data_IF_289223066862
#
_entry.id   IF_289223066862
#
_cell.length_a   1.000
_cell.length_b   1.000
_cell.length_c   1.000
_cell.angle_alpha   90.00
_cell.angle_beta   90.00
_cell.angle_gamma   90.00
#
_symmetry.space_group_name_H-M   'P 1'
#
loop_
_entity.id
_entity.type
_entity.pdbx_description
1 polymer ?
#
# COMPACT_ATOMS: atom_id res chain seq x y z
N UNK A 1 -20.23 6.16 -37.45
CA UNK A 1 -19.42 6.28 -35.69
C UNK A 1 -18.83 4.68 -35.92
N UNK A 2 -17.41 4.95 -35.93
CA UNK A 2 -16.87 3.04 -36.16
C UNK A 2 -16.56 2.93 -34.28
N UNK A 3 -17.70 1.92 -34.26
CA UNK A 3 -17.38 1.49 -32.79
C UNK A 3 -16.20 0.81 -33.00
N UNK A 4 -15.65 1.40 -31.49
CA UNK A 4 -14.16 0.51 -31.14
C UNK A 4 -14.34 -0.63 -30.85
N UNK A 5 -13.53 -1.73 -31.46
CA UNK A 5 -13.46 -2.77 -31.21
C UNK A 5 -12.77 -3.53 -29.67
N UNK A 6 -13.24 -4.80 -29.60
CA UNK A 6 -12.30 -5.28 -28.65
C UNK A 6 -10.87 -5.25 -27.92
N UNK A 7 -10.27 -5.24 -29.01
CA UNK A 7 -8.67 -5.20 -28.84
C UNK A 7 -8.46 -4.00 -28.91
N UNK A 8 -9.21 -2.82 -29.33
CA UNK A 8 -9.01 -1.53 -28.96
C UNK A 8 -9.22 -1.00 -27.55
N UNK A 9 -10.04 -1.86 -27.08
CA UNK A 9 -10.41 -1.36 -25.56
C UNK A 9 -9.03 -2.29 -25.08
N UNK A 10 -9.30 -3.23 -25.02
CA UNK A 10 -8.04 -4.45 -24.33
C UNK A 10 -6.77 -3.48 -24.33
N UNK A 11 -6.22 -2.99 -25.71
CA UNK A 11 -4.91 -2.81 -25.39
C UNK A 11 -4.95 -1.35 -24.91
N UNK A 12 -6.18 0.20 -24.54
CA UNK A 12 -6.34 0.91 -23.83
C UNK A 12 -6.17 0.68 -22.43
N UNK A 13 -7.38 -0.27 -22.33
CA UNK A 13 -7.39 -0.50 -20.81
C UNK A 13 -5.52 -1.46 -20.17
N UNK A 14 -4.97 -1.80 -21.08
CA UNK A 14 -3.51 -2.41 -20.82
C UNK A 14 -2.61 -1.58 -20.45
N UNK A 15 -2.94 -0.04 -21.56
CA UNK A 15 -1.75 0.50 -20.87
C UNK A 15 -2.22 1.82 -19.71
N UNK A 16 -2.98 1.66 -19.36
CA UNK A 16 -3.94 2.52 -18.30
C UNK A 16 -3.06 1.62 -16.88
N UNK A 17 -3.23 -0.05 -16.72
CA UNK A 17 -2.70 -0.70 -15.71
C UNK A 17 -1.38 -0.61 -15.90
N UNK A 18 -0.57 -1.06 -17.15
CA UNK A 18 1.19 -0.90 -16.27
C UNK A 18 1.35 0.78 -16.45
N UNK A 19 0.57 1.94 -16.48
CA UNK A 19 0.76 3.33 -15.46
C UNK A 19 0.52 3.12 -14.80
N UNK A 20 -0.45 2.66 -14.13
CA UNK A 20 -0.04 1.97 -12.34
C UNK A 20 0.13 1.52 -11.93
N UNK A 21 0.69 0.17 -12.60
CA UNK A 21 1.67 -0.62 -12.09
C UNK A 21 2.93 0.19 -12.11
N UNK A 22 3.45 0.82 -12.98
CA UNK A 22 4.70 2.04 -12.73
C UNK A 22 4.36 2.99 -11.80
N UNK A 23 3.72 3.50 -11.42
CA UNK A 23 3.54 4.02 -10.31
C UNK A 23 3.52 3.62 -9.20
N UNK A 24 2.94 2.20 -8.88
CA UNK A 24 2.92 1.57 -7.53
C UNK A 24 3.95 0.88 -7.30
N UNK A 25 5.38 0.97 -8.48
CA UNK A 25 6.19 0.33 -8.38
C UNK A 25 7.39 1.66 -8.05
N UNK A 26 7.46 2.82 -8.46
CA UNK A 26 7.80 4.06 -8.21
C UNK A 26 7.19 4.35 -6.31
N UNK A 27 5.88 4.09 -6.21
CA UNK A 27 5.62 4.42 -4.68
C UNK A 27 6.70 3.21 -3.98
N UNK A 28 6.62 1.83 -4.29
CA UNK A 28 7.69 0.94 -3.53
C UNK A 28 8.98 1.14 -3.17
N UNK A 29 9.40 1.64 -4.74
CA UNK A 29 10.86 2.30 -5.04
C UNK A 29 11.39 3.42 -3.68
N UNK A 30 10.11 4.52 -3.64
CA UNK A 30 10.65 5.54 -3.11
C UNK A 30 9.86 5.82 -1.79
N UNK A 31 9.11 5.35 -1.43
CA UNK A 31 8.55 5.24 0.52
C UNK A 31 8.82 3.83 0.92
N UNK A 32 8.23 2.74 0.20
CA UNK A 32 8.92 1.52 1.37
C UNK A 32 10.35 0.77 1.31
N UNK A 33 11.49 0.72 0.57
CA UNK A 33 12.10 0.67 0.44
C UNK A 33 13.50 1.50 1.26
N UNK A 34 13.23 3.02 0.86
CA UNK A 34 13.75 3.93 1.38
C UNK A 34 13.59 4.13 3.00
N UNK A 35 12.44 3.58 3.03
CA UNK A 35 11.84 4.05 4.20
C UNK A 35 13.04 3.24 5.59
N UNK A 36 12.26 1.41 4.93
CA UNK A 36 13.27 0.56 5.41
C UNK A 36 14.61 0.66 5.28
N UNK A 37 15.22 0.64 4.58
CA UNK A 37 16.62 1.33 4.29
C UNK A 37 16.92 2.03 5.55
N UNK A 38 16.63 3.65 5.77
CA UNK A 38 16.39 4.31 6.90
C UNK A 38 16.61 3.62 8.45
N UNK A 39 15.50 2.65 8.54
CA UNK A 39 15.11 2.36 9.51
C UNK A 39 16.45 1.03 9.64
N UNK A 40 16.76 0.04 8.50
CA UNK A 40 17.57 -0.27 8.80
C UNK A 40 19.19 -0.06 9.63
N UNK A 41 19.59 1.33 8.74
CA UNK A 41 20.76 2.07 8.93
C UNK A 41 20.28 2.57 10.46
N UNK A 42 19.36 2.89 11.11
CA UNK A 42 19.15 3.44 12.82
C UNK A 42 19.16 1.98 13.49
N UNK A 43 18.82 1.22 12.92
CA UNK A 43 18.71 -0.45 13.82
C UNK A 43 19.79 -0.87 14.18
N UNK A 44 20.97 -1.05 13.14
CA UNK A 44 22.28 -1.19 13.22
C UNK A 44 23.28 -0.46 14.02
N UNK A 45 22.95 1.36 13.97
CA UNK A 45 23.44 1.70 14.53
C UNK A 45 23.31 1.55 16.33
N UNK A 46 21.99 1.17 16.74
CA UNK A 46 21.72 1.38 17.94
C UNK A 46 22.27 0.42 18.52
N UNK A 47 21.78 -1.11 17.67
CA UNK A 47 22.53 -2.34 18.17
C UNK A 47 23.92 -2.23 18.46
N UNK A 48 25.18 -1.33 16.88
CA UNK A 48 26.24 -1.18 17.17
C UNK A 48 26.93 -0.10 18.11
N UNK A 49 26.06 0.67 18.94
CA UNK A 49 26.29 1.76 20.21
C UNK A 49 26.16 0.57 21.29
N UNK A 50 25.07 -0.29 21.22
CA UNK A 50 24.49 -1.10 22.46
C UNK A 50 25.42 -2.27 22.78
N UNK A 51 26.20 -2.59 21.94
CA UNK A 51 27.15 -3.56 21.69
C UNK A 51 28.56 -3.11 22.25
N UNK A 52 28.72 -1.93 21.83
CA UNK A 52 30.16 -1.34 22.26
C UNK A 52 30.11 -1.04 23.79
N UNK A 53 29.19 -0.28 23.72
CA UNK A 53 28.59 0.23 25.34
C UNK A 53 29.00 -1.05 26.55
N UNK A 54 28.51 -2.10 25.54
CA UNK A 54 28.35 -3.41 27.01
C UNK A 54 30.01 -3.68 26.70
N UNK A 55 30.38 -4.33 25.58
CA UNK A 55 32.08 -4.54 25.65
C UNK A 55 32.88 -3.87 26.72
N UNK A 56 32.37 -1.83 26.11
CA UNK A 56 33.67 -1.34 27.01
C UNK A 56 33.33 -1.25 28.84
N UNK A 57 32.04 -1.03 28.88
CA UNK A 57 31.96 -1.09 30.24
C UNK A 57 32.55 -2.48 31.44
N UNK A 58 32.62 -3.72 30.29
CA UNK A 58 33.07 -4.82 31.20
C UNK A 58 34.32 -5.42 30.68
N UNK A 59 35.32 -4.79 30.05
CA UNK A 59 36.73 -5.28 29.81
C UNK A 59 36.37 -6.84 30.09
N UNK A 60 35.51 -7.90 30.27
CA UNK A 60 35.15 -9.12 30.41
C UNK A 60 34.19 -9.12 28.86
N UNK A 61 34.47 -11.14 28.64
CA UNK A 61 33.55 -11.93 27.68
C UNK A 61 32.27 -11.35 27.76
N UNK A 62 31.36 -11.34 26.61
CA UNK A 62 30.25 -11.16 26.72
C UNK A 62 29.43 -11.77 27.38
N UNK A 63 29.70 -12.86 27.73
CA UNK A 63 29.28 -14.37 28.86
C UNK A 63 28.99 -13.69 30.38
N UNK A 64 30.27 -12.66 30.62
CA UNK A 64 30.15 -12.49 32.79
C UNK A 64 29.69 -10.98 32.41
N UNK A 65 29.22 -10.19 31.61
CA UNK A 65 28.58 -9.02 31.06
C UNK A 65 27.23 -9.13 31.67
N UNK A 66 26.77 -10.51 31.15
CA UNK A 66 25.15 -10.84 31.77
C UNK A 66 24.88 -10.34 33.40
N UNK A 67 26.15 -10.49 33.69
CA UNK A 67 25.72 -10.61 35.93
C UNK A 67 25.40 -9.75 36.24
N UNK A 68 25.93 -8.41 35.67
CA UNK A 68 25.85 -6.97 36.47
C UNK A 68 25.44 -5.74 35.57
N UNK A 69 24.28 -5.44 35.94
CA UNK A 69 23.70 -4.35 35.53
C UNK A 69 23.50 -3.42 36.68
N UNK A 70 24.03 -1.85 36.12
CA UNK A 70 24.08 -1.22 38.03
C UNK A 70 22.61 -0.10 37.83
N UNK A 71 22.62 0.33 38.85
CA UNK A 71 20.91 1.63 39.12
C UNK A 71 21.17 2.79 38.61
N UNK A 72 22.67 3.20 38.06
CA UNK A 72 22.43 4.13 37.02
C UNK A 72 22.63 3.62 35.37
N UNK A 73 22.52 2.48 35.53
CA UNK A 73 21.88 2.52 33.76
C UNK A 73 20.75 2.44 33.38
N UNK A 74 19.68 1.83 34.60
CA UNK A 74 18.51 1.81 34.86
C UNK A 74 17.98 3.50 35.01
N UNK A 75 18.62 4.43 35.59
CA UNK A 75 17.83 5.89 35.66
C UNK A 75 18.44 6.30 34.11
N UNK A 76 19.04 5.99 33.37
CA UNK A 76 18.91 6.78 32.17
C UNK A 76 18.37 5.94 31.22
N UNK A 77 18.09 4.75 31.13
CA UNK A 77 16.89 4.30 30.67
C UNK A 77 15.27 4.76 30.81
N UNK A 78 15.03 5.28 32.07
CA UNK A 78 13.80 5.68 32.46
C UNK A 78 13.36 6.99 31.35
N UNK A 79 14.81 7.83 31.97
CA UNK A 79 14.54 8.75 30.99
C UNK A 79 13.86 8.74 29.58
N UNK A 80 14.93 8.00 28.63
CA UNK A 80 14.47 7.26 27.19
C UNK A 80 13.51 6.86 27.18
N UNK A 81 12.88 6.22 27.77
CA UNK A 81 11.50 5.69 27.63
C UNK A 81 10.32 6.58 27.62
N UNK A 82 10.03 7.43 28.59
CA UNK A 82 9.09 8.43 29.14
C UNK A 82 9.64 9.77 27.32
N UNK A 83 10.20 10.25 26.80
CA UNK A 83 10.89 10.30 25.68
C UNK A 83 10.26 9.99 24.17
N UNK A 84 10.11 8.56 24.75
CA UNK A 84 9.77 7.54 23.76
C UNK A 84 8.45 7.54 23.53
N UNK A 85 8.00 7.25 24.76
CA UNK A 85 5.88 8.27 25.07
C UNK A 85 5.34 8.90 24.38
N UNK A 86 6.42 9.77 24.50
CA UNK A 86 6.14 11.44 24.25
C UNK A 86 5.75 11.55 22.59
N UNK A 87 7.09 10.73 22.15
CA UNK A 87 7.16 10.76 20.61
C UNK A 87 6.47 9.67 19.81
N UNK A 88 5.80 8.74 20.70
CA UNK A 88 4.71 7.75 20.27
C UNK A 88 3.37 8.69 20.61
N UNK A 89 3.16 9.48 21.43
CA UNK A 89 1.81 9.99 21.40
C UNK A 89 1.69 11.04 20.38
N UNK A 90 3.08 11.52 19.96
CA UNK A 90 2.87 13.12 18.73
C UNK A 90 2.67 12.54 17.73
N UNK A 91 2.47 11.54 16.96
CA UNK A 91 2.64 10.75 16.15
C UNK A 91 1.58 9.62 16.15
N UNK A 92 0.92 9.76 16.79
CA UNK A 92 -0.33 9.02 17.03
C UNK A 92 -0.29 7.29 16.98
N UNK A 93 0.68 7.04 17.47
CA UNK A 93 0.91 5.46 17.18
C UNK A 93 -0.08 5.17 18.15
N UNK A 94 0.02 3.55 17.66
CA UNK A 94 -1.44 2.61 19.02
C UNK A 94 -0.99 2.91 20.38
N UNK A 95 -2.22 2.91 21.07
CA UNK A 95 -2.16 3.42 22.50
C UNK A 95 -1.65 2.24 23.04
N UNK A 96 -2.08 0.84 22.25
CA UNK A 96 -1.29 -0.42 23.04
C UNK A 96 0.15 -0.17 22.94
N UNK A 97 1.10 0.34 22.32
CA UNK A 97 2.44 0.24 22.31
C UNK A 97 2.82 1.54 23.33
N UNK A 98 1.87 2.51 23.50
CA UNK A 98 2.21 3.36 24.66
C UNK A 98 1.78 2.62 25.85
N UNK A 99 1.10 1.79 26.09
CA UNK A 99 1.02 1.03 27.05
C UNK A 99 2.09 -0.04 27.54
N UNK A 100 2.81 -0.65 26.54
CA UNK A 100 3.46 -1.49 26.52
C UNK A 100 4.67 -0.89 27.36
N UNK A 101 5.11 0.67 27.08
CA UNK A 101 5.97 1.21 27.00
C UNK A 101 5.90 1.52 28.95
N UNK A 102 4.64 2.49 29.15
CA UNK A 102 4.37 2.68 30.47
C UNK A 102 4.72 1.22 31.05
N UNK A 103 4.09 0.18 30.82
CA UNK A 103 4.35 -1.17 32.13
C UNK A 103 5.89 -1.31 31.92
N UNK A 104 6.61 -1.22 30.83
CA UNK A 104 8.24 -1.27 31.01
C UNK A 104 8.58 -0.34 31.39
N UNK A 105 8.60 0.87 32.16
CA UNK A 105 9.04 2.13 32.79
C UNK A 105 8.60 1.51 34.19
N UNK A 106 7.45 1.57 34.44
CA UNK A 106 7.19 0.78 35.91
C UNK A 106 7.69 -0.38 36.13
N UNK A 107 8.32 -1.09 35.97
CA UNK A 107 9.16 -2.57 36.03
C UNK A 107 10.78 -1.81 37.10
N UNK A 108 10.97 -2.83 37.92
CA UNK A 108 12.21 -1.85 38.88
C UNK A 108 13.53 -2.97 38.10
N UNK A 109 13.16 -3.58 37.19
CA UNK A 109 14.02 -4.60 36.50
C UNK A 109 14.13 -4.58 35.36
N UNK A 110 14.49 -3.55 34.20
CA UNK A 110 14.82 -3.55 33.15
C UNK A 110 15.93 -3.73 32.75
N UNK A 111 16.02 -4.75 32.03
CA UNK A 111 17.57 -5.11 31.22
C UNK A 111 18.20 -4.59 30.35
N UNK A 112 19.28 -4.14 29.86
CA UNK A 112 19.75 -3.70 28.88
C UNK A 112 19.23 -4.18 27.79
N UNK A 113 19.32 -5.48 27.56
CA UNK A 113 18.60 -5.98 26.24
C UNK A 113 17.03 -5.98 26.16
N UNK A 114 16.72 -5.51 27.07
CA UNK A 114 15.27 -5.34 26.85
C UNK A 114 14.80 -3.58 26.37
N UNK A 115 16.16 -3.05 27.25
CA UNK A 115 16.38 -1.27 26.77
C UNK A 115 16.57 -1.97 24.98
N UNK A 116 17.54 -2.26 24.43
CA UNK A 116 17.48 -2.26 23.00
C UNK A 116 16.09 -3.02 22.09
N UNK A 117 15.61 -3.82 23.02
CA UNK A 117 14.93 -4.37 22.36
C UNK A 117 13.19 -3.29 22.39
N UNK A 118 12.92 -2.27 23.36
CA UNK A 118 12.32 -1.62 23.52
C UNK A 118 12.74 -0.25 21.68
N UNK A 119 13.65 0.09 21.81
CA UNK A 119 13.66 1.25 21.24
C UNK A 119 14.09 0.77 19.25
N UNK A 120 14.56 -0.86 19.20
CA UNK A 120 13.98 -1.39 18.26
C UNK A 120 12.40 -1.73 17.79
N UNK A 121 11.65 -1.91 18.66
CA UNK A 121 10.26 -1.55 18.38
C UNK A 121 9.83 -0.49 18.49
N UNK A 122 10.03 0.46 18.88
CA UNK A 122 10.08 2.33 18.32
C UNK A 122 10.17 2.26 17.13
N UNK A 123 11.42 2.10 16.80
CA UNK A 123 11.63 2.26 15.35
C UNK A 123 10.90 1.35 14.09
N UNK A 124 10.40 0.05 14.31
CA UNK A 124 9.37 -0.65 13.68
C UNK A 124 7.98 0.30 14.06
N UNK A 125 7.38 0.49 14.75
CA UNK A 125 6.38 1.71 15.43
C UNK A 125 6.51 3.04 14.35
N UNK A 126 7.14 3.50 14.00
CA UNK A 126 7.37 4.65 13.61
C UNK A 126 7.57 4.49 11.77
N UNK A 127 8.28 3.45 11.89
CA UNK A 127 8.18 3.41 10.05
C UNK A 127 6.62 2.42 9.80
N UNK A 128 6.59 1.47 10.49
CA UNK A 128 5.27 0.77 9.85
C UNK A 128 3.82 1.80 9.79
N UNK A 129 3.91 3.00 10.96
CA UNK A 129 2.96 3.80 10.77
C UNK A 129 2.55 4.79 9.86
N UNK A 130 4.19 5.43 9.17
CA UNK A 130 4.37 6.25 8.38
C UNK A 130 4.31 5.46 6.47
N UNK A 131 4.43 3.96 6.81
CA UNK A 131 3.80 3.11 6.05
C UNK A 131 2.23 3.41 5.84
N UNK A 132 1.49 2.95 7.10
CA UNK A 132 0.15 3.14 7.17
C UNK A 132 -0.14 4.29 6.08
N UNK A 133 0.25 5.16 6.75
CA UNK A 133 -0.33 6.82 6.27
C UNK A 133 -0.26 6.73 5.25
N UNK A 134 1.18 6.79 4.59
CA UNK A 134 1.33 7.11 2.88
C UNK A 134 0.78 6.32 2.09
N UNK A 135 0.52 4.44 2.46
CA UNK A 135 -0.33 3.52 1.98
C UNK A 135 -1.62 3.77 1.68
N UNK A 136 -2.44 4.53 2.70
CA UNK A 136 -3.61 5.22 2.68
C UNK A 136 -3.75 6.36 1.59
N UNK A 137 -3.16 6.93 1.71
CA UNK A 137 -2.96 8.32 0.74
C UNK A 137 -3.00 7.78 -1.07
N UNK A 138 -1.69 6.51 -1.04
CA UNK A 138 -1.67 6.02 -2.31
C UNK A 138 -2.74 5.18 -2.58
N UNK A 139 -3.51 4.92 -1.98
CA UNK A 139 -4.45 4.03 -2.33
C UNK A 139 -5.67 5.17 -3.56
N UNK A 140 -6.02 5.95 -2.30
CA UNK A 140 -6.83 6.73 -2.31
C UNK A 140 -6.78 7.89 -3.84
N UNK A 141 -5.23 8.47 -4.09
CA UNK A 141 -4.54 8.92 -5.38
C UNK A 141 -4.89 7.55 -6.49
N UNK A 142 -4.51 6.33 -6.48
CA UNK A 142 -4.47 5.41 -7.27
C UNK A 142 -6.35 5.40 -7.35
N UNK A 143 -7.33 5.32 -6.57
CA UNK A 143 -8.35 5.33 -6.92
C UNK A 143 -8.82 6.31 -7.75
N UNK A 144 -8.84 7.63 -7.49
CA UNK A 144 -9.59 9.05 -7.86
C UNK A 144 -8.95 8.50 -9.28
N UNK A 145 -7.10 8.52 -9.89
CA UNK A 145 -6.70 8.58 -10.85
C UNK A 145 -7.20 7.46 -11.84
N UNK A 146 -7.41 6.32 -11.51
CA UNK A 146 -7.96 5.25 -11.99
C UNK A 146 -9.71 5.16 -12.49
N UNK A 147 -10.17 6.31 -12.02
CA UNK A 147 -11.33 6.75 -11.76
C UNK A 147 -11.43 7.53 -13.27
N UNK A 148 -11.15 8.66 -13.14
CA UNK A 148 -10.57 9.81 -13.77
C UNK A 148 -10.30 9.18 -15.66
N UNK A 149 -9.12 8.26 -15.62
CA UNK A 149 -8.44 7.74 -16.56
C UNK A 149 -9.54 6.58 -17.09
N UNK A 150 -10.22 5.98 -16.44
CA UNK A 150 -11.34 4.91 -17.25
C UNK A 150 -12.18 6.09 -17.93
N UNK A 151 -12.99 6.86 -17.02
CA UNK A 151 -14.16 7.76 -17.75
C UNK A 151 -13.36 8.77 -18.87
N UNK A 152 -11.88 9.37 -19.20
CA UNK A 152 -11.63 9.51 -19.79
C UNK A 152 -11.34 8.89 -20.96
N UNK A 153 -10.78 7.69 -20.83
CA UNK A 153 -10.61 6.51 -22.51
C UNK A 153 -11.69 6.63 -22.82
N UNK A 154 -12.93 5.72 -21.85
CA UNK A 154 -14.48 5.98 -22.58
C UNK A 154 -15.00 6.66 -23.47
N UNK A 155 -15.12 7.96 -22.59
CA UNK A 155 -15.33 9.47 -23.21
C UNK A 155 -14.43 9.77 -24.39
N UNK A 156 -13.16 9.48 -25.04
CA UNK A 156 -12.20 9.58 -25.81
C UNK A 156 -12.55 8.05 -27.07
N UNK A 157 -12.92 7.48 -26.47
CA UNK A 157 -13.14 5.93 -27.63
C UNK A 157 -14.68 5.94 -28.12
N UNK A 158 -15.38 6.44 -27.81
CA UNK A 158 -16.75 6.64 -27.96
C UNK A 158 -16.86 7.89 -28.46
N UNK A 159 -15.92 8.94 -28.74
CA UNK A 159 -16.22 9.99 -28.47
C UNK A 159 -17.56 11.39 -28.33
N UNK A 160 -17.45 11.01 -27.27
CA UNK A 160 -18.65 11.63 -26.23
C UNK A 160 -18.14 12.57 -25.01
N UNK A 161 -18.93 13.36 -24.75
CA UNK A 161 -18.30 14.24 -23.26
C UNK A 161 -19.00 14.05 -22.38
N UNK A 162 -18.18 13.75 -21.20
CA UNK A 162 -19.06 12.69 -20.13
C UNK A 162 -17.89 13.85 -18.84
N UNK A 163 -19.40 14.38 -18.03
CA UNK A 163 -19.43 15.16 -16.97
C UNK A 163 -19.19 14.55 -15.96
N UNK A 164 -18.13 15.21 -15.17
CA UNK A 164 -17.65 13.61 -14.41
C UNK A 164 -17.83 14.76 -12.74
N UNK A 165 -18.39 14.34 -11.57
CA UNK A 165 -18.21 15.05 -10.40
C UNK A 165 -17.07 14.72 -9.92
N UNK A 166 -16.27 15.22 -9.25
CA UNK A 166 -15.26 15.48 -8.13
C UNK A 166 -15.28 14.51 -7.05
N UNK A 167 -14.61 13.42 -6.93
CA UNK A 167 -14.63 12.82 -6.14
C UNK A 167 -14.19 13.33 -4.75
N UNK A 168 -14.89 13.09 -3.95
CA UNK A 168 -14.80 14.26 -2.34
C UNK A 168 -13.61 12.75 -1.56
N UNK A 169 -12.82 14.04 -0.78
CA UNK A 169 -11.79 12.88 0.24
C UNK A 169 -12.21 12.11 1.07
N UNK A 170 -13.36 12.57 1.57
CA UNK A 170 -14.27 11.07 2.45
C UNK A 170 -14.81 10.57 2.48
N UNK A 171 -15.72 10.67 1.23
CA UNK A 171 -15.69 9.20 0.17
C UNK A 171 -14.56 8.02 -0.12
N UNK A 172 -13.64 9.05 -0.84
CA UNK A 172 -11.95 8.32 -0.95
C UNK A 172 -11.35 7.44 -0.13
N UNK A 173 -11.53 8.29 1.21
CA UNK A 173 -10.87 7.62 2.02
C UNK A 173 -12.20 6.37 2.98
N UNK A 174 -12.87 6.75 3.15
CA UNK A 174 -14.18 5.72 3.02
C UNK A 174 -14.46 4.80 2.34
N UNK A 175 -13.40 4.51 1.32
CA UNK A 175 -13.22 3.19 0.26
C UNK A 175 -12.49 2.78 0.85
N UNK A 176 -11.52 3.36 0.85
CA UNK A 176 -10.31 2.55 0.57
C UNK A 176 -10.17 1.85 2.41
N UNK A 177 -10.82 2.37 3.28
CA UNK A 177 -10.82 1.53 4.87
C UNK A 177 -11.61 0.67 4.82
N UNK A 178 -12.10 -0.02 4.03
CA UNK A 178 -12.89 -1.10 3.51
C UNK A 178 -12.17 -2.09 3.32
N UNK A 179 -12.35 -3.24 4.23
CA UNK A 179 -11.68 -4.59 3.31
C UNK A 179 -12.36 -5.42 2.81
N UNK A 180 -11.91 -6.01 1.59
CA UNK A 180 -12.52 -6.02 0.21
C UNK A 180 -12.12 -7.64 0.41
N UNK A 181 -11.17 -7.97 1.31
CA UNK A 181 -10.81 -9.91 1.13
C UNK A 181 -11.50 -10.43 2.46
N UNK A 182 -12.65 -11.54 2.11
CA UNK A 182 -12.58 -12.14 2.67
C UNK A 182 -12.53 -12.61 4.17
N UNK A 183 -11.19 -12.18 4.47
CA UNK A 183 -10.73 -12.75 6.31
C UNK A 183 -10.86 -11.50 6.70
N UNK A 184 -11.90 -9.68 6.38
CA UNK A 184 -11.84 -8.81 6.39
C UNK A 184 -11.41 -7.89 7.19
N UNK A 185 -10.12 -8.40 6.77
CA UNK A 185 -8.81 -7.23 7.01
C UNK A 185 -8.09 -6.22 6.14
N UNK A 186 -8.24 -5.12 6.53
CA UNK A 186 -7.44 -3.96 5.27
C UNK A 186 -6.42 -4.09 5.28
N UNK A 187 -5.30 -3.33 4.59
CA UNK A 187 -4.62 -3.09 4.52
C UNK A 187 -3.14 -2.57 5.40
N UNK A 188 -4.03 -2.10 5.65
CA UNK A 188 -3.27 -1.59 7.75
C UNK A 188 -3.14 -2.58 8.81
N UNK A 189 -4.50 -3.63 8.72
CA UNK A 189 -4.31 -4.65 9.74
C UNK A 189 -3.54 -5.86 9.13
N UNK A 190 -2.70 -5.54 7.95
CA UNK A 190 -1.76 -6.58 7.43
C UNK A 190 -0.35 -6.07 7.45
N UNK A 191 -0.52 -4.88 8.03
CA UNK A 191 0.80 -3.99 8.18
C UNK A 191 0.92 -3.91 8.99
N UNK A 192 0.26 -3.48 10.37
CA UNK A 192 0.36 -3.84 11.81
C UNK A 192 1.04 -5.44 12.02
N UNK A 193 -0.15 -6.76 11.69
CA UNK A 193 0.50 -7.79 12.10
C UNK A 193 1.57 -8.13 11.62
N UNK A 194 2.09 -7.61 10.19
CA UNK A 194 3.59 -7.68 9.33
C UNK A 194 4.36 -7.23 10.57
N UNK A 195 4.29 -6.02 11.02
CA UNK A 195 5.20 -5.17 11.86
C UNK A 195 5.20 -6.13 13.15
N UNK A 196 4.15 -6.80 13.67
CA UNK A 196 4.18 -7.18 15.35
C UNK A 196 4.93 -9.00 15.22
N UNK A 197 4.47 -9.61 13.97
CA UNK A 197 5.89 -10.25 13.53
C UNK A 197 7.21 -10.20 13.15
N UNK A 198 7.62 -9.64 12.62
CA UNK A 198 9.16 -8.42 12.39
C UNK A 198 9.73 -8.62 13.71
N UNK A 199 9.03 -7.75 14.66
CA UNK A 199 9.08 -7.40 15.55
C UNK A 199 9.72 -8.39 16.85
N UNK A 200 8.84 -9.56 17.14
CA UNK A 200 8.99 -10.75 17.67
C UNK A 200 10.06 -11.31 16.94
N UNK A 201 10.09 -11.81 15.52
CA UNK A 201 11.34 -12.24 15.18
C UNK A 201 12.74 -11.92 15.24
N UNK A 202 12.48 -10.46 15.40
CA UNK A 202 13.81 -9.60 15.59
C UNK A 202 14.57 -9.25 17.57
N UNK A 203 13.39 -9.33 17.88
CA UNK A 203 13.91 -9.50 19.57
C UNK A 203 13.89 -10.82 20.11
N UNK A 204 13.19 -12.04 19.40
CA UNK A 204 13.62 -13.55 19.54
C UNK A 204 15.40 -13.71 18.99
N UNK A 205 15.78 -13.28 17.65
CA UNK A 205 16.95 -13.17 16.88
C UNK A 205 17.60 -12.62 17.91
N UNK A 206 17.94 -11.42 18.05
CA UNK A 206 19.01 -10.90 18.80
C UNK A 206 19.37 -11.04 20.48
N UNK A 207 17.92 -11.30 21.16
CA UNK A 207 18.07 -12.54 22.35
C UNK A 207 18.98 -13.58 22.25
N UNK A 208 18.74 -14.33 21.12
CA UNK A 208 19.58 -15.50 21.09
C UNK A 208 21.09 -15.30 20.42
N UNK A 209 21.29 -14.16 19.41
CA UNK A 209 22.85 -13.90 19.32
C UNK A 209 23.32 -13.40 20.46
N UNK A 210 22.80 -12.53 21.27
CA UNK A 210 23.10 -11.99 22.34
C UNK A 210 23.98 -13.29 23.90
N UNK A 211 22.66 -13.97 23.59
CA UNK A 211 23.01 -15.44 24.65
C UNK A 211 24.30 -16.23 24.21
N UNK A 212 24.32 -16.31 22.99
CA UNK A 212 25.56 -17.65 21.80
C UNK A 212 26.64 -16.03 22.05
N UNK A 213 26.48 -14.83 22.16
CA UNK A 213 28.15 -14.32 22.05
C UNK A 213 28.14 -13.59 20.48
N UNK A 214 27.17 -13.89 19.56
CA UNK A 214 27.49 -14.03 18.23
C UNK A 214 28.21 -12.45 17.50
N UNK A 215 29.26 -12.58 16.64
CA UNK A 215 29.65 -11.13 16.28
C UNK A 215 28.73 -10.19 16.34
N UNK A 216 28.88 -9.01 16.41
CA UNK A 216 28.41 -8.33 15.70
C UNK A 216 27.91 -7.79 14.39
N UNK A 217 28.77 -8.06 13.57
CA UNK A 217 28.56 -8.30 12.06
C UNK A 217 27.62 -9.52 11.78
N UNK A 218 27.12 -10.81 12.44
CA UNK A 218 26.46 -12.13 12.61
C UNK A 218 24.54 -11.47 12.93
N UNK A 219 25.35 -10.30 13.81
CA UNK A 219 23.78 -9.82 14.40
C UNK A 219 23.07 -8.90 13.42
N UNK A 220 23.97 -8.14 13.59
CA UNK A 220 23.22 -6.53 12.14
C UNK A 220 22.59 -6.99 10.54
N UNK A 221 23.42 -8.42 10.36
CA UNK A 221 23.21 -8.97 8.86
C UNK A 221 22.37 -9.70 8.99
N UNK A 222 21.53 -10.56 9.94
CA UNK A 222 20.48 -11.35 10.26
C UNK A 222 19.37 -9.93 10.28
N UNK A 223 19.26 -8.62 11.39
CA UNK A 223 18.08 -8.09 11.02
C UNK A 223 18.19 -7.51 9.68
N UNK A 224 19.25 -7.31 9.07
CA UNK A 224 19.22 -6.77 7.71
C UNK A 224 18.30 -7.84 6.68
N UNK A 225 18.48 -9.20 6.78
CA UNK A 225 18.44 -10.08 6.04
C UNK A 225 16.88 -10.08 6.48
N UNK A 226 15.92 -10.05 7.48
CA UNK A 226 14.79 -10.06 8.16
C UNK A 226 14.07 -9.03 7.83
N UNK A 227 14.61 -7.31 7.57
CA UNK A 227 14.00 -6.43 7.40
C UNK A 227 13.95 -6.41 5.30
N UNK A 228 14.72 -7.17 4.78
CA UNK A 228 14.47 -7.80 3.62
C UNK A 228 13.18 -8.38 3.20
N UNK A 229 13.08 -9.35 3.88
CA UNK A 229 11.90 -9.77 4.13
C UNK A 229 10.63 -9.22 4.24
N UNK A 230 10.78 -7.87 5.29
CA UNK A 230 9.73 -7.23 5.16
C UNK A 230 9.41 -6.33 4.31
N UNK A 231 10.41 -5.70 3.39
CA UNK A 231 10.42 -4.76 2.69
C UNK A 231 9.39 -5.57 1.11
N UNK A 232 10.01 -6.88 1.05
CA UNK A 232 9.34 -7.49 -0.08
C UNK A 232 7.93 -8.39 0.41
N UNK A 233 7.24 -7.77 1.72
CA UNK A 233 5.97 -8.39 1.70
C UNK A 233 5.28 -6.97 1.60
N UNK A 234 6.23 -5.97 2.19
CA UNK A 234 5.04 -4.53 2.34
C UNK A 234 5.21 -4.40 0.67
N UNK A 235 5.89 -4.49 -0.51
CA UNK A 235 5.96 -4.54 -1.50
C UNK A 235 4.70 -4.84 -2.26
N UNK A 236 4.64 -6.36 -2.15
CA UNK A 236 3.90 -7.01 -2.41
C UNK A 236 2.15 -6.65 -1.59
N UNK A 237 2.49 -6.03 -0.70
CA UNK A 237 0.86 -5.83 -0.08
C UNK A 237 0.84 -4.87 -1.30
N UNK A 238 1.63 -3.31 -1.78
CA UNK A 238 1.10 -2.32 -2.03
C UNK A 238 0.33 -2.75 -3.65
N UNK A 239 1.07 -3.68 -3.96
CA UNK A 239 1.26 -3.70 -5.43
C UNK A 239 -0.84 -4.42 -5.81
N UNK A 240 -0.86 -5.47 -4.31
CA UNK A 240 -2.01 -5.93 -4.66
C UNK A 240 -2.89 -5.35 -4.19
N UNK A 241 -2.86 -4.43 -3.30
CA UNK A 241 -3.70 -3.13 -2.77
C UNK A 241 -4.23 -2.33 -3.82
N UNK A 242 -3.03 -1.85 -4.84
CA UNK A 242 -3.60 -0.80 -5.99
C UNK A 242 -3.85 -1.70 -7.23
N UNK A 243 -3.79 -2.79 -7.75
CA UNK A 243 -4.81 -3.46 -8.40
C UNK A 243 -5.87 -3.81 -7.96
N UNK A 244 -6.61 -3.77 -6.75
CA UNK A 244 -7.56 -4.02 -6.48
C UNK A 244 -8.73 -2.40 -6.80
N UNK A 245 -7.87 -1.51 -5.93
CA UNK A 245 -8.30 -0.03 -6.07
C UNK A 245 -8.18 0.47 -7.17
N UNK A 246 -7.42 0.58 -8.04
CA UNK A 246 -7.65 0.75 -9.54
C UNK A 246 -8.95 -0.26 -10.20
N UNK A 247 -8.87 -1.19 -9.70
CA UNK A 247 -10.37 -2.13 -10.46
C UNK A 247 -11.47 -1.68 -9.91
N UNK A 248 -11.53 -1.08 -8.64
CA UNK A 248 -13.10 -0.95 -7.97
C UNK A 248 -13.07 0.18 -8.87
N UNK A 249 -12.01 1.00 -8.96
CA UNK A 249 -12.41 2.65 -9.30
C UNK A 249 -12.87 2.10 -11.12
N UNK A 250 -12.68 1.29 -11.90
CA UNK A 250 -12.68 0.57 -12.95
C UNK A 250 -13.86 0.51 -13.13
N UNK A 251 -14.61 -0.12 -12.35
CA UNK A 251 -15.78 -1.10 -12.03
C UNK A 251 -17.15 0.18 -11.82
N UNK A 252 -16.54 1.23 -10.84
CA UNK A 252 -17.52 2.26 -10.31
C UNK A 252 -17.68 2.89 -11.42
N UNK A 253 -16.50 3.49 -12.08
CA UNK A 253 -16.71 4.65 -13.26
C UNK A 253 -17.81 3.63 -14.52
N UNK A 254 -17.45 2.41 -14.69
CA UNK A 254 -18.24 1.53 -15.43
C UNK A 254 -19.55 1.51 -15.45
N UNK A 255 -19.77 1.56 -14.17
CA UNK A 255 -21.23 1.65 -13.62
C UNK A 255 -22.11 2.58 -13.80
N UNK A 256 -20.93 3.78 -13.51
CA UNK A 256 -21.85 5.44 -13.78
C UNK A 256 -21.51 5.52 -15.27
N UNK A 257 -20.91 5.38 -16.42
CA UNK A 257 -21.18 5.54 -17.50
C UNK A 257 -22.20 4.19 -18.23
N UNK A 258 -22.58 3.52 -17.55
CA UNK A 258 -23.84 2.52 -18.32
C UNK A 258 -23.27 0.87 -19.00
N UNK A 259 -21.78 1.23 -18.71
CA UNK A 259 -20.97 0.04 -19.22
C UNK A 259 -21.88 -1.03 -18.69
N UNK A 260 -22.05 -2.75 -19.33
CA UNK A 260 -23.39 -3.62 -18.91
C UNK A 260 -21.92 -4.72 -18.77
N UNK A 261 -21.04 -4.91 -19.66
CA UNK A 261 -19.99 -5.97 -19.59
C UNK A 261 -18.29 -5.75 -19.70
N UNK A 262 -17.68 -6.49 -19.39
CA UNK A 262 -16.46 -6.09 -18.99
C UNK A 262 -15.33 -7.45 -19.91
N UNK A 263 -14.53 -7.45 -19.93
CA UNK A 263 -13.56 -7.69 -20.61
C UNK A 263 -12.15 -8.34 -19.66
N UNK A 264 -11.98 -9.54 -19.43
CA UNK A 264 -10.69 -10.03 -18.25
C UNK A 264 -9.62 -9.43 -19.10
N UNK A 265 -8.83 -8.74 -18.83
CA UNK A 265 -7.69 -8.90 -19.90
C UNK A 265 -6.23 -8.83 -18.71
N UNK A 266 -5.65 -10.41 -19.61
CA UNK A 266 -3.96 -10.03 -18.83
C UNK A 266 -2.75 -9.73 -19.66
N UNK A 267 -2.52 -9.28 -18.93
CA UNK A 267 -0.98 -9.28 -19.18
C UNK A 267 -0.45 -10.33 -19.99
N UNK A 268 0.37 -10.51 -21.20
CA UNK A 268 0.74 -11.89 -21.55
C UNK A 268 2.09 -11.90 -21.47
N UNK A 269 2.64 -12.66 -20.30
CA UNK A 269 4.56 -12.55 -20.52
C UNK A 269 4.88 -13.65 -19.48
N UNK A 270 5.70 -13.99 -19.74
CA UNK A 270 6.56 -15.07 -18.98
C UNK A 270 6.12 -15.01 -17.91
N UNK A 271 5.68 -13.93 -17.28
CA UNK A 271 5.32 -13.95 -15.54
C UNK A 271 3.94 -14.08 -15.23
N UNK A 272 2.33 -14.56 -16.43
CA UNK A 272 1.54 -14.07 -15.94
C UNK A 272 0.95 -15.57 -15.83
N UNK A 273 0.41 -15.73 -14.75
CA UNK A 273 -0.13 -16.80 -14.06
C UNK A 273 -1.34 -17.22 -14.55
N UNK A 274 -1.40 -18.76 -14.80
CA UNK A 274 -1.98 -19.58 -15.65
C UNK A 274 -3.27 -19.33 -15.24
N UNK A 275 -3.72 -18.96 -14.22
CA UNK A 275 -5.49 -18.57 -13.59
C UNK A 275 -5.32 -17.24 -14.44
N UNK A 276 -4.75 -16.29 -14.86
CA UNK A 276 -5.04 -15.01 -15.63
C UNK A 276 -4.52 -15.58 -16.95
N UNK A 277 -3.84 -16.21 -17.28
CA UNK A 277 -4.11 -17.09 -19.37
C UNK A 277 -5.40 -17.30 -19.25
N UNK A 278 -5.51 -18.20 -18.40
CA UNK A 278 -7.42 -18.92 -18.91
C UNK A 278 -8.12 -17.95 -18.62
N UNK A 279 -8.18 -16.98 -17.86
CA UNK A 279 -9.11 -15.83 -17.74
C UNK A 279 -9.31 -14.83 -19.28
N UNK A 280 -8.21 -14.58 -19.79
CA UNK A 280 -8.02 -13.42 -21.17
C UNK A 280 -8.99 -13.41 -21.81
N UNK A 281 -9.57 -12.52 -22.75
CA UNK A 281 -10.83 -12.53 -23.31
C UNK A 281 -11.82 -13.34 -22.66
N UNK A 282 -12.58 -13.62 -21.27
CA UNK A 282 -13.54 -13.74 -21.28
C UNK A 282 -14.06 -12.78 -20.73
N UNK A 283 -15.64 -12.86 -21.48
CA UNK A 283 -16.21 -11.37 -20.90
C UNK A 283 -17.40 -12.07 -19.82
N UNK A 284 -18.16 -11.11 -18.78
CA UNK A 284 -18.96 -10.59 -17.96
C UNK A 284 -19.23 -9.83 -17.74
N UNK A 285 -20.76 -9.66 -16.89
CA UNK A 285 -21.34 -8.95 -16.37
C UNK A 285 -20.77 -8.20 -15.59
N UNK A 286 -20.97 -6.58 -15.28
CA UNK A 286 -20.21 -5.68 -14.69
C UNK A 286 -20.92 -6.13 -13.04
N UNK A 287 -22.31 -6.50 -13.34
CA UNK A 287 -23.22 -6.85 -11.73
C UNK A 287 -22.57 -8.15 -11.24
N UNK A 288 -21.85 -8.78 -11.55
CA UNK A 288 -21.18 -9.90 -11.49
C UNK A 288 -19.78 -10.26 -10.96
N UNK A 289 -19.77 -8.74 -10.99
CA UNK A 289 -17.85 -8.93 -10.82
C UNK A 289 -17.51 -8.91 -9.50
N UNK A 290 -16.91 -10.21 -9.16
CA UNK A 290 -15.73 -10.10 -8.13
C UNK A 290 -14.11 -10.19 -8.54
N UNK A 291 -13.72 -9.66 -7.44
CA UNK A 291 -12.30 -9.66 -7.37
C UNK A 291 -11.75 -11.10 -6.73
N UNK A 292 -10.95 -11.56 -7.38
CA UNK A 292 -10.19 -12.92 -7.37
C UNK A 292 -11.04 -14.10 -7.79
N UNK A 293 -11.72 -13.53 -8.44
CA UNK A 293 -12.97 -14.59 -9.13
C UNK A 293 -12.78 -14.80 -10.77
N UNK A 294 -13.51 -13.16 -10.88
CA UNK A 294 -13.55 -13.04 -12.21
C UNK A 294 -12.81 -11.81 -12.38
N UNK A 295 -12.28 -10.78 -11.78
CA UNK A 295 -11.81 -9.61 -11.51
C UNK A 295 -10.40 -9.92 -10.66
N UNK A 296 -9.91 -8.86 -11.31
CA UNK A 296 -8.41 -8.42 -10.30
C UNK A 296 -8.07 -7.86 -9.37
N UNK A 297 -7.65 -8.28 -8.50
CA UNK A 297 -6.35 -8.85 -8.50
C UNK A 297 -7.35 -10.22 -8.27
N UNK A 298 -6.63 -11.31 -9.20
CA UNK A 298 -6.61 -12.74 -8.82
C UNK A 298 -5.65 -13.62 -8.09
N UNK A 299 -4.91 -12.72 -7.84
CA UNK A 299 -3.63 -13.06 -7.15
C UNK A 299 -2.80 -11.86 -6.59
N UNK A 300 -1.73 -11.85 -5.76
CA UNK A 300 -0.80 -11.41 -5.49
C UNK A 300 0.04 -11.11 -6.20
N UNK A 301 0.32 -9.71 -6.14
CA UNK A 301 0.89 -8.65 -7.81
C UNK A 301 0.64 -9.17 -9.05
N UNK A 302 -0.85 -9.26 -8.95
CA UNK A 302 -1.70 -9.19 -10.45
C UNK A 302 -1.38 -8.15 -11.16
N UNK A 303 -1.04 -8.36 -12.82
CA UNK A 303 -1.21 -7.10 -13.24
C UNK A 303 -1.79 -6.95 -14.56
N UNK A 304 -3.52 -7.69 -14.47
CA UNK A 304 -4.24 -7.89 -15.20
C UNK A 304 -5.78 -6.85 -15.16
N UNK A 305 -6.12 -6.32 -16.15
CA UNK A 305 -6.90 -5.62 -15.72
C UNK A 305 -8.42 -6.06 -16.67
N UNK A 306 -9.33 -4.82 -16.60
CA UNK A 306 -10.63 -4.92 -17.43
C UNK A 306 -10.76 -4.20 -18.18
N UNK A 307 -11.55 -4.55 -19.15
CA UNK A 307 -11.62 -3.55 -20.45
C UNK A 307 -13.60 -3.43 -20.35
N UNK A 308 -13.75 -2.38 -21.06
CA UNK A 308 -15.05 -2.32 -20.90
C UNK A 308 -15.50 -3.03 -22.23
N UNK A 309 -16.63 -3.71 -22.49
CA UNK A 309 -17.01 -4.28 -23.37
C UNK A 309 -17.84 -4.23 -24.13
N UNK A 310 -18.12 -4.29 -25.17
CA UNK A 310 -19.10 -3.45 -25.89
C UNK A 310 -19.70 -4.70 -27.21
N UNK A 311 -21.16 -5.14 -27.04
CA UNK A 311 -21.25 -6.21 -28.22
C UNK A 311 -21.56 -5.25 -29.29
N UNK A 312 -20.76 -5.56 -30.44
CA UNK A 312 -21.17 -4.86 -31.75
C UNK A 312 -22.35 -5.01 -32.26
N UNK A 313 -23.07 -6.13 -32.15
CA UNK A 313 -24.38 -6.50 -32.94
C UNK A 313 -25.59 -5.38 -32.25
N UNK A 314 -26.03 -4.72 -31.05
CA UNK A 314 -27.28 -4.44 -30.68
C UNK A 314 -26.51 -2.98 -29.82
N UNK A 315 -25.98 -2.37 -29.42
CA UNK A 315 -26.16 -1.11 -28.84
C UNK A 315 -25.37 -0.62 -29.24
N UNK A 316 -25.48 0.21 -30.68
CA UNK A 316 -25.19 1.33 -31.82
C UNK A 316 -25.72 2.51 -30.75
N UNK A 317 -26.29 2.52 -29.78
CA UNK A 317 -27.41 3.87 -29.15
C UNK A 317 -27.14 4.17 -28.22
N UNK A 318 -25.55 3.57 -27.13
CA UNK A 318 -25.31 3.96 -25.85
C UNK A 318 -24.30 5.25 -25.52
N UNK A 319 -24.61 6.91 -26.45
CA UNK A 319 -24.16 7.50 -26.29
C UNK A 319 -24.21 8.09 -24.21
N UNK A 320 -22.84 7.71 -23.80
CA UNK A 320 -22.65 7.97 -22.30
C UNK A 320 -23.52 9.74 -22.41
N UNK A 321 -25.01 9.58 -21.40
CA UNK A 321 -25.60 10.62 -21.59
C UNK A 321 -25.09 11.78 -19.97
N UNK A 322 -24.62 12.92 -20.38
CA UNK A 322 -24.84 14.00 -19.45
C UNK A 322 -26.06 13.65 -18.20
N UNK A 323 -25.84 13.92 -16.72
CA UNK A 323 -26.92 13.51 -16.20
C UNK A 323 -27.07 14.38 -16.02
N UNK A 324 -26.80 15.60 -15.76
CA UNK A 324 -27.26 17.26 -15.67
C UNK A 324 -28.28 17.60 -16.63
N UNK A 325 -27.85 17.22 -18.16
CA UNK A 325 -28.30 18.37 -19.04
C UNK A 325 -28.59 17.13 -20.26
N UNK A 326 -28.83 16.12 -20.17
CA UNK A 326 -29.10 15.16 -20.63
C UNK A 326 -28.86 14.80 -22.26
N UNK A 327 -27.63 15.65 -22.68
CA UNK A 327 -26.80 16.45 -23.36
C UNK A 327 -25.83 15.36 -23.72
N UNK A 328 -25.09 14.66 -24.74
CA UNK A 328 -24.08 13.87 -25.43
C UNK A 328 -23.50 15.49 -26.05
N UNK A 329 -21.92 15.36 -26.19
CA UNK A 329 -21.15 16.63 -26.52
C UNK A 329 -19.61 15.52 -27.41
N UNK A 330 -19.50 16.00 -28.01
CA UNK A 330 -17.99 15.29 -28.56
C UNK A 330 -17.21 16.10 -27.69
N UNK A 331 -15.99 14.70 -27.88
CA UNK A 331 -14.60 15.44 -27.32
C UNK A 331 -13.97 15.47 -28.45
N UNK A 332 -12.86 16.57 -28.25
CA UNK A 332 -11.60 16.70 -29.18
C UNK A 332 -10.93 15.38 -29.54
N UNK A 333 -10.63 14.91 -30.65
CA UNK A 333 -9.49 13.65 -30.46
C UNK A 333 -8.02 13.96 -29.46
N UNK A 334 -7.91 15.03 -29.89
CA UNK A 334 -6.48 15.40 -29.47
C UNK A 334 -6.68 16.20 -28.24
N UNK A 335 -7.56 16.07 -27.67
CA UNK A 335 -7.60 16.69 -26.10
C UNK A 335 -6.97 15.38 -25.57
N UNK A 336 -5.76 15.83 -24.65
CA UNK A 336 -5.36 15.57 -23.68
C UNK A 336 -6.14 15.41 -22.41
N UNK A 337 -5.17 14.15 -21.03
CA UNK A 337 -6.06 14.21 -20.06
C UNK A 337 -5.92 15.36 -18.97
N UNK A 338 -5.07 16.31 -19.21
CA UNK A 338 -5.06 17.13 -18.52
C UNK A 338 -5.86 18.11 -18.82
N UNK A 339 -6.57 18.29 -19.82
CA UNK A 339 -7.34 19.26 -20.15
C UNK A 339 -8.25 19.02 -20.13
N UNK A 340 -8.90 17.33 -20.72
CA UNK A 340 -10.31 16.80 -20.04
C UNK A 340 -10.22 16.75 -18.60
N UNK A 341 -9.50 16.51 -17.56
CA UNK A 341 -9.57 16.90 -16.04
C UNK A 341 -10.14 18.15 -15.62
N UNK A 342 -9.51 18.99 -16.25
CA UNK A 342 -9.35 20.63 -16.03
C UNK A 342 -10.97 20.89 -16.67
N UNK A 343 -11.49 20.37 -17.26
CA UNK A 343 -12.68 21.03 -18.20
C UNK A 343 -13.70 20.51 -17.71
N UNK A 344 -13.98 19.10 -17.43
CA UNK A 344 -15.27 17.67 -17.46
C UNK A 344 -15.24 17.58 -15.54
N UNK A 345 -13.88 17.65 -14.44
CA UNK A 345 -13.66 17.20 -13.56
C UNK A 345 -13.75 18.72 -12.86
N UNK A 346 -12.74 19.89 -12.75
CA UNK A 346 -12.83 20.98 -12.10
C UNK A 346 -13.72 21.69 -12.23
N UNK A 347 -14.13 22.29 -13.39
CA UNK A 347 -15.18 23.64 -13.70
C UNK A 347 -16.40 22.94 -13.18
N UNK A 348 -16.60 21.78 -13.22
CA UNK A 348 -18.03 21.53 -12.70
C UNK A 348 -18.15 21.44 -11.06
N UNK A 349 -17.08 22.03 -10.84
CA UNK A 349 -17.50 21.69 -9.16
C UNK A 349 -17.48 23.40 -9.00
N UNK A 350 -17.72 24.09 -9.84
CA UNK A 350 -17.47 25.92 -9.60
C UNK A 350 -19.09 26.15 -9.79
N UNK A 351 -20.32 25.27 -10.12
CA UNK A 351 -21.48 25.95 -10.41
C UNK A 351 -22.26 26.45 -9.39
N UNK A 352 -22.54 27.20 -8.90
CA UNK A 352 -23.41 27.74 -8.36
C UNK A 352 -24.35 26.35 -7.38
N UNK A 353 -24.08 26.62 -6.07
CA UNK A 353 -25.25 25.99 -5.20
C UNK A 353 -26.83 26.04 -5.17
#
# INVERSE_FOLDING_TARGET
MTLRDAEYWAKRFRQLEEAEHDKSSQYIYENVEKQFTLAIKELEKEITAWIQRFAEDNALSMAEARKRLTTKELQEFKWTVEDYIKHGEENHISGEWTKQLRNASDRVHVTRLDSLKIQMQQHLEALYGNQVDMLDKHLQETYADSYYHTAYEVAKGQEVAVQMNRLDNARLASVVSKPWVRDGKTFSDRLWRDKDTLNTVLQEQLSQAVIRGEPLGNITKNVRDRMGVAISSAARLVSTESAFFATAAQQKCFSFLGVKEYEFVATLDDRTSEICQDMDGKHFKLTDMKPGTNAPPMHCNCRSCIAPYFDDAKDSARAARNLETSKTETVPADMTYPEWKQKYVEKASTGPK
#
